data_IF_985588313515
#
_entry.id   IF_985588313515
#
_cell.length_a   1.000
_cell.length_b   1.000
_cell.length_c   1.000
_cell.angle_alpha   90.00
_cell.angle_beta   90.00
_cell.angle_gamma   90.00
#
_symmetry.space_group_name_H-M   'P 1'
#
loop_
_entity.id
_entity.type
_entity.pdbx_description
1 polymer ?
#
# COMPACT_ATOMS: atom_id res chain seq x y z
N UNK A 1 14.87 5.12 -3.77
CA UNK A 1 13.52 4.80 -3.39
C UNK A 1 13.00 3.82 -2.42
N UNK A 2 12.39 4.41 -1.34
CA UNK A 2 12.12 3.45 -0.51
C UNK A 2 10.41 3.47 -0.39
N UNK A 3 10.03 2.20 -0.67
CA UNK A 3 8.48 1.77 -0.94
C UNK A 3 7.72 1.30 0.12
N UNK A 4 6.59 2.11 0.93
CA UNK A 4 6.18 1.37 1.91
C UNK A 4 4.74 0.37 1.44
N UNK A 5 4.35 -0.79 2.05
CA UNK A 5 3.46 -1.07 1.42
C UNK A 5 2.32 -1.09 2.67
N UNK A 6 1.17 -0.70 2.47
CA UNK A 6 -0.13 -1.27 3.62
C UNK A 6 -1.17 -1.68 2.87
N UNK A 7 -1.27 -2.98 3.51
CA UNK A 7 -2.17 -4.15 3.69
C UNK A 7 -3.10 -4.79 3.92
N UNK A 8 -4.52 -4.44 4.14
CA UNK A 8 -5.08 -5.23 5.35
C UNK A 8 -5.60 -6.95 4.50
N UNK A 9 -4.82 -7.34 5.65
CA UNK A 9 -4.93 -9.22 5.05
C UNK A 9 -5.64 -9.46 5.88
N UNK A 10 -7.17 -9.73 5.22
CA UNK A 10 -8.17 -10.65 5.87
C UNK A 10 -8.47 -11.64 5.17
N UNK A 11 -7.90 -12.06 4.13
CA UNK A 11 -7.98 -13.50 3.14
C UNK A 11 -6.36 -13.97 2.65
N UNK A 12 -6.74 -14.63 2.52
CA UNK A 12 -4.96 -15.71 1.87
C UNK A 12 -5.23 -15.39 0.79
N UNK A 13 -6.18 -14.49 -0.25
CA UNK A 13 -5.62 -13.81 -1.61
C UNK A 13 -5.12 -12.65 -1.33
N UNK A 14 -5.28 -11.85 -0.71
CA UNK A 14 -4.65 -10.60 0.05
C UNK A 14 -3.27 -10.60 0.16
N UNK A 15 -3.12 -11.86 0.95
CA UNK A 15 -1.44 -11.95 1.14
C UNK A 15 -0.78 -12.04 0.24
N UNK A 16 -1.45 -13.05 -1.06
CA UNK A 16 -0.64 -13.62 -1.63
C UNK A 16 -0.29 -12.33 -2.80
N UNK A 17 -1.34 -11.34 -2.44
CA UNK A 17 -1.19 -10.41 -4.01
C UNK A 17 -0.26 -9.53 -2.74
N UNK A 18 -0.14 -9.21 -2.11
CA UNK A 18 0.91 -8.29 -1.01
C UNK A 18 2.42 -8.90 -1.64
N UNK A 19 2.32 -10.34 -1.25
CA UNK A 19 3.57 -10.73 -1.27
C UNK A 19 4.67 -10.37 -2.63
N UNK A 20 3.59 -10.96 -3.78
CA UNK A 20 3.84 -10.94 -5.04
C UNK A 20 4.38 -9.06 -5.41
N UNK A 21 3.02 -8.14 -5.10
CA UNK A 21 3.77 -7.06 -5.49
C UNK A 21 5.39 -6.13 -4.52
N UNK A 22 5.52 -6.83 -3.06
CA UNK A 22 6.88 -6.69 -2.90
C UNK A 22 8.07 -7.08 -2.91
N UNK A 23 8.03 -8.06 -3.85
CA UNK A 23 8.93 -9.18 -4.42
C UNK A 23 8.86 -8.76 -5.72
N UNK A 24 8.01 -8.03 -6.47
CA UNK A 24 8.38 -7.49 -7.78
C UNK A 24 9.03 -6.02 -7.59
N UNK A 25 9.02 -5.37 -6.45
CA UNK A 25 9.77 -4.16 -6.32
C UNK A 25 10.75 -4.37 -5.94
N UNK A 26 10.87 -5.44 -4.72
CA UNK A 26 12.60 -5.28 -4.86
C UNK A 26 13.48 -6.11 -5.92
N UNK A 27 12.51 -6.83 -6.65
CA UNK A 27 13.34 -6.91 -8.12
C UNK A 27 13.77 -6.18 -8.94
N UNK A 28 13.41 -5.12 -8.56
CA UNK A 28 13.43 -3.47 -9.66
C UNK A 28 14.44 -2.75 -8.57
N UNK A 29 15.23 -3.05 -7.89
CA UNK A 29 15.94 -2.97 -6.89
C UNK A 29 15.05 -1.72 -5.61
N UNK A 30 14.12 -1.68 -5.92
CA UNK A 30 13.91 -0.29 -4.66
C UNK A 30 13.69 -1.20 -3.32
N UNK A 31 14.18 -0.62 -1.87
CA UNK A 31 13.34 -0.99 -0.77
C UNK A 31 12.25 -0.78 -0.09
N UNK A 32 11.51 -1.90 0.82
CA UNK A 32 10.54 -1.77 0.31
C UNK A 32 10.04 -1.66 2.02
N UNK A 33 9.29 -1.58 2.51
CA UNK A 33 9.05 -1.46 4.17
C UNK A 33 7.31 -1.83 4.27
N UNK A 34 7.04 -2.78 5.35
CA UNK A 34 5.66 -3.72 5.44
C UNK A 34 4.96 -2.96 6.55
N UNK A 35 4.06 -1.90 6.75
CA UNK A 35 3.40 -0.97 7.44
C UNK A 35 1.61 -2.31 7.66
N UNK A 36 1.57 -2.21 8.87
CA UNK A 36 0.50 -2.73 9.43
C UNK A 36 -0.92 -1.71 10.03
N UNK A 37 -0.14 -0.83 9.81
CA UNK A 37 -1.40 0.38 10.24
C UNK A 37 -1.05 1.73 9.32
N UNK A 38 -2.22 2.33 9.11
CA UNK A 38 -1.86 3.67 8.69
C UNK A 38 -1.27 4.28 9.59
N UNK A 39 -0.85 5.16 10.59
CA UNK A 39 -0.56 5.54 11.58
C UNK A 39 1.15 5.17 11.67
N UNK A 40 1.79 4.25 10.93
CA UNK A 40 3.16 3.54 10.84
C UNK A 40 4.13 4.25 9.57
N UNK A 41 3.12 5.24 8.83
CA UNK A 41 3.51 5.41 7.32
C UNK A 41 4.46 6.87 7.64
N UNK A 42 5.48 6.53 7.39
CA UNK A 42 6.68 7.69 7.49
C UNK A 42 8.03 6.73 6.71
N UNK A 43 9.21 7.47 7.05
CA UNK A 43 10.52 7.10 6.55
C UNK A 43 10.69 6.49 4.87
N UNK A 44 9.30 6.54 4.44
CA UNK A 44 9.60 6.05 2.90
C UNK A 44 9.37 7.42 2.14
N UNK A 45 9.17 7.09 0.90
CA UNK A 45 9.42 7.82 -0.48
C UNK A 45 7.58 7.99 -0.48
N UNK A 46 6.82 6.56 -1.24
CA UNK A 46 5.90 6.51 -1.43
C UNK A 46 5.36 5.29 -0.48
N UNK A 47 3.85 5.10 -0.15
CA UNK A 47 3.19 3.90 0.19
C UNK A 47 2.09 3.55 -0.69
N UNK A 48 2.16 2.35 -0.65
CA UNK A 48 1.12 1.75 -1.62
C UNK A 48 0.27 0.81 -0.43
N UNK A 49 -1.07 1.49 -0.89
CA UNK A 49 -1.86 1.18 -0.18
C UNK A 49 -3.26 -0.03 -0.96
N UNK A 50 -2.89 -1.14 -0.41
CA UNK A 50 -4.42 -1.77 -1.00
C UNK A 50 -5.37 -2.13 -0.01
N UNK A 51 -6.28 -1.69 -0.32
CA UNK A 51 -7.97 -1.85 0.47
C UNK A 51 -9.03 -1.36 -0.12
N UNK A 52 -9.89 -1.31 1.03
CA UNK A 52 -11.12 -0.38 0.32
C UNK A 52 -10.93 0.81 0.07
N UNK A 53 -11.75 1.47 0.39
CA UNK A 53 -11.86 3.27 0.02
C UNK A 53 -11.84 3.76 1.52
N UNK A 54 -11.76 3.28 2.82
CA UNK A 54 -11.68 3.37 4.17
C UNK A 54 -10.18 3.67 4.18
N UNK A 55 -9.78 2.40 4.04
CA UNK A 55 -8.35 2.13 4.01
C UNK A 55 -7.15 3.22 3.74
N UNK A 56 -7.60 3.55 2.07
CA UNK A 56 -7.14 4.72 1.72
C UNK A 56 -7.05 5.98 2.15
N UNK A 57 -8.46 5.97 2.87
CA UNK A 57 -8.95 7.63 3.41
C UNK A 57 -7.89 7.38 4.32
N UNK A 58 -8.11 6.35 5.49
CA UNK A 58 -7.35 6.61 6.31
C UNK A 58 -5.89 6.56 6.40
N UNK A 59 -5.47 6.58 5.43
CA UNK A 59 -3.82 6.50 5.19
C UNK A 59 -3.10 7.92 4.68
N UNK A 60 -4.03 8.40 3.96
CA UNK A 60 -3.92 9.71 3.48
C UNK A 60 -3.58 11.01 4.12
N UNK A 61 -4.32 10.79 5.64
CA UNK A 61 -3.58 11.88 6.78
C UNK A 61 -2.22 11.63 7.05
N UNK A 62 -1.99 10.78 7.93
CA UNK A 62 -0.53 10.22 7.98
C UNK A 62 0.39 10.04 6.81
N UNK A 63 0.45 9.84 5.62
CA UNK A 63 0.76 9.69 4.41
C UNK A 63 1.25 11.58 3.96
N UNK A 64 0.58 12.18 4.32
CA UNK A 64 0.50 13.75 4.38
C UNK A 64 1.03 14.41 5.10
N UNK A 65 1.23 13.83 6.32
CA UNK A 65 1.74 14.63 7.56
C UNK A 65 3.26 13.95 7.39
N UNK A 66 4.14 13.19 6.57
CA UNK A 66 4.91 12.55 6.81
C UNK A 66 5.91 12.69 5.20
N UNK A 67 5.02 13.96 4.48
CA UNK A 67 5.50 13.95 3.16
C UNK A 67 5.71 12.51 2.20
N UNK A 68 4.98 11.52 2.41
CA UNK A 68 4.80 10.29 2.01
C UNK A 68 3.59 10.46 0.70
N UNK A 69 4.43 10.07 -0.32
CA UNK A 69 3.18 9.78 -1.54
C UNK A 69 2.59 8.70 -1.51
N UNK A 70 1.10 8.93 -1.45
CA UNK A 70 0.39 7.59 -1.46
C UNK A 70 -0.03 6.98 -2.76
N UNK A 71 -0.03 5.66 -3.37
CA UNK A 71 -0.85 5.10 -3.93
C UNK A 71 -1.87 4.23 -3.50
N UNK A 72 -3.07 4.31 -4.42
CA UNK A 72 -4.46 3.45 -3.34
C UNK A 72 -4.78 1.81 -4.60
N UNK A 73 -4.76 1.07 -3.76
CA UNK A 73 -5.06 0.13 -5.12
C UNK A 73 -6.51 -0.46 -4.18
N UNK A 74 -7.90 -0.52 -4.54
CA UNK A 74 -8.85 -0.22 -4.63
C UNK A 74 -9.10 -1.99 -4.66
N UNK A 75 -9.07 -2.86 -4.06
CA UNK A 75 -9.25 -4.21 -4.33
C UNK A 75 -10.97 -4.64 -4.28
N UNK A 76 -11.95 -3.71 -3.38
CA UNK A 76 -12.80 -3.93 -3.46
C UNK A 76 -13.87 -3.99 -4.96
N UNK A 77 -13.56 -2.93 -5.49
CA UNK A 77 -13.91 -2.89 -6.65
C UNK A 77 -13.02 -2.98 -8.01
N UNK A 78 -12.34 -3.20 -7.90
CA UNK A 78 -10.50 -3.64 -9.14
C UNK A 78 -11.86 -3.78 -10.24
N UNK A 79 -12.89 -4.21 -10.33
CA UNK A 79 -12.99 -4.72 -11.61
C UNK A 79 -14.01 -3.25 -12.19
N UNK A 80 -14.29 -2.26 -11.31
CA UNK A 80 -14.84 -0.86 -11.83
C UNK A 80 -13.98 -0.47 -12.33
N UNK A 81 -12.78 -0.26 -11.48
CA UNK A 81 -12.03 1.04 -11.93
C UNK A 81 -11.19 1.06 -13.79
N UNK A 82 -12.00 0.25 -14.11
CA UNK A 82 -12.04 -0.02 -15.84
C UNK A 82 -12.80 1.85 -15.84
N UNK A 83 -13.17 2.05 -15.43
CA UNK A 83 -13.81 2.50 -16.00
C UNK A 83 -13.21 4.36 -15.71
#
# INVERSE_FOLDING_TARGET
MKIGVLGKITKVKSQQVIDELVEFLRSLGYETQMFTAPQEIQGVDVVIVLGGDGAILHSAVPAARNNVKIIGINYGNLGFLTE
#
